data_IF_708176808626
#
_entry.id   IF_708176808626
#
_cell.length_a   1.000
_cell.length_b   1.000
_cell.length_c   1.000
_cell.angle_alpha   90.00
_cell.angle_beta   90.00
_cell.angle_gamma   90.00
#
_symmetry.space_group_name_H-M   'P 1'
#
loop_
_entity.id
_entity.type
_entity.pdbx_description
1 polymer ?
#
# COMPACT_ATOMS: atom_id res chain seq x y z
N UNK A 1 -10.10 17.26 1.14
CA UNK A 1 -9.17 17.29 0.40
C UNK A 1 -7.54 16.30 1.43
N UNK A 2 -7.68 16.87 2.51
CA UNK A 2 -6.62 16.42 3.14
C UNK A 2 -5.80 14.58 3.26
N UNK A 3 -6.60 13.79 3.21
CA UNK A 3 -6.60 12.20 3.01
C UNK A 3 -6.16 12.49 2.17
N UNK A 4 -5.97 12.88 0.78
CA UNK A 4 -5.83 12.35 -0.63
C UNK A 4 -4.19 12.76 -0.51
N UNK A 5 -4.14 13.80 0.11
CA UNK A 5 -2.62 14.35 0.20
C UNK A 5 -1.74 13.51 0.60
N UNK A 6 -2.65 12.32 1.77
CA UNK A 6 -1.50 11.47 2.42
C UNK A 6 -1.70 10.64 2.24
N UNK A 7 -2.55 10.06 1.05
CA UNK A 7 -1.80 8.79 -0.19
C UNK A 7 -1.07 9.24 -1.28
N UNK A 8 -0.89 10.49 -1.89
CA UNK A 8 -0.13 11.14 -2.66
C UNK A 8 1.38 11.51 -1.57
N UNK A 9 1.39 11.28 -0.95
CA UNK A 9 2.72 11.74 0.09
C UNK A 9 3.30 9.43 0.37
N UNK A 10 1.89 9.34 0.36
CA UNK A 10 2.91 7.49 0.79
C UNK A 10 3.21 6.71 -0.53
N UNK A 11 2.62 7.24 -1.72
CA UNK A 11 2.66 7.18 -3.14
C UNK A 11 4.14 7.53 -3.48
N UNK A 12 4.34 8.63 -3.11
CA UNK A 12 5.26 9.05 -3.40
C UNK A 12 6.89 8.75 -3.17
N UNK A 13 6.64 7.83 -1.64
CA UNK A 13 7.10 7.14 -0.62
C UNK A 13 7.59 5.95 -1.63
N UNK A 14 6.67 5.12 -1.84
CA UNK A 14 6.88 3.68 -2.83
C UNK A 14 7.63 4.29 -3.98
N UNK A 15 7.57 5.16 -4.94
CA UNK A 15 8.24 5.28 -5.93
C UNK A 15 9.70 5.67 -5.75
N UNK A 16 9.98 5.97 -4.96
CA UNK A 16 11.64 6.62 -4.20
C UNK A 16 12.09 4.90 -3.34
N UNK A 17 11.46 4.36 -3.15
CA UNK A 17 12.46 3.31 -2.51
C UNK A 17 10.71 1.74 -2.52
N UNK A 18 10.48 1.27 -3.51
CA UNK A 18 9.40 0.23 -4.09
C UNK A 18 9.56 -1.07 -2.50
N UNK A 19 11.10 -1.30 -2.45
CA UNK A 19 11.25 -2.48 -1.91
C UNK A 19 12.13 -2.19 -0.51
N UNK A 20 11.96 -0.49 -0.10
CA UNK A 20 11.80 -0.17 0.76
C UNK A 20 11.08 -0.58 2.35
N UNK A 21 9.67 -1.07 2.27
CA UNK A 21 8.34 -1.08 2.94
C UNK A 21 8.28 -2.96 3.13
N UNK A 22 8.08 -3.12 4.42
CA UNK A 22 7.88 -4.69 4.57
C UNK A 22 6.65 -5.54 3.99
N UNK A 23 7.48 -6.82 3.64
CA UNK A 23 6.40 -7.62 2.82
C UNK A 23 5.73 -8.11 4.09
N UNK A 24 3.89 -8.18 3.66
CA UNK A 24 3.08 -8.45 4.52
C UNK A 24 2.59 -10.04 4.26
N UNK A 25 2.35 -10.33 3.45
CA UNK A 25 1.99 -11.69 2.50
C UNK A 25 2.22 -11.77 1.30
N UNK A 26 3.07 -12.45 0.70
CA UNK A 26 4.15 -13.25 -0.69
C UNK A 26 4.60 -11.95 -0.56
N UNK A 27 4.63 -11.60 -2.06
CA UNK A 27 5.46 -10.18 -2.29
C UNK A 27 4.40 -9.18 -2.19
N UNK A 28 3.27 -8.60 -1.41
CA UNK A 28 2.78 -7.69 -1.17
C UNK A 28 3.10 -6.80 -0.09
N UNK A 29 3.75 -5.65 -0.20
CA UNK A 29 4.11 -4.51 0.34
C UNK A 29 3.06 -3.58 1.17
N UNK A 30 3.52 -3.27 2.21
CA UNK A 30 2.36 -2.14 2.69
C UNK A 30 3.32 -0.87 3.03
N UNK A 31 2.59 0.25 3.39
CA UNK A 31 2.72 1.82 3.73
C UNK A 31 1.48 1.99 4.42
N UNK A 32 1.53 2.51 6.09
CA UNK A 32 0.77 3.53 6.70
C UNK A 32 0.74 4.66 6.22
N UNK A 33 -0.38 5.62 5.77
CA UNK A 33 -0.39 6.78 5.90
C UNK A 33 -0.28 7.64 7.19
N UNK A 34 0.05 8.91 7.22
CA UNK A 34 0.39 9.41 8.41
C UNK A 34 -0.68 10.34 8.80
N UNK A 35 -0.92 10.32 10.06
CA UNK A 35 -2.01 11.16 10.41
C UNK A 35 -3.75 10.26 10.15
N UNK A 36 -3.80 9.60 8.50
CA UNK A 36 -5.34 8.71 9.02
C UNK A 36 -4.64 6.94 9.08
N UNK A 37 -5.66 6.36 9.43
CA UNK A 37 -5.63 5.25 9.51
C UNK A 37 -5.65 4.37 8.19
N UNK A 38 -4.96 4.82 7.19
CA UNK A 38 -5.14 3.69 5.89
C UNK A 38 -4.08 3.46 5.68
N UNK A 39 -4.16 2.09 4.96
CA UNK A 39 -2.69 1.30 4.41
C UNK A 39 -2.88 1.17 3.07
N UNK A 40 -1.94 1.23 2.38
CA UNK A 40 -1.42 1.03 1.30
C UNK A 40 -1.01 0.28 0.65
N UNK A 41 -1.62 -1.30 0.04
CA UNK A 41 -1.10 -1.94 -0.55
C UNK A 41 -0.41 -2.30 -2.09
N UNK A 42 0.84 -2.70 -1.85
CA UNK A 42 1.27 -2.83 -3.44
C UNK A 42 1.86 -3.65 -3.49
N UNK A 43 2.51 -4.07 -4.67
CA UNK A 43 3.63 -5.32 -4.88
C UNK A 43 4.36 -4.50 -6.17
N UNK A 44 6.18 -4.84 -6.16
CA UNK A 44 6.43 -4.63 -6.99
C UNK A 44 7.08 -5.59 -8.55
N UNK A 45 6.48 -5.58 -9.63
CA UNK A 45 6.62 -6.31 -11.27
C UNK A 45 8.11 -5.71 -11.45
N UNK A 46 9.03 -6.14 -10.70
CA UNK A 46 9.99 -5.74 -11.29
C UNK A 46 10.58 -6.51 -12.75
N UNK A 47 9.74 -7.57 -13.75
CA UNK A 47 9.45 -8.06 -14.99
C UNK A 47 9.06 -7.05 -15.62
N UNK A 48 7.66 -6.33 -15.53
CA UNK A 48 7.23 -4.79 -16.54
C UNK A 48 7.68 -3.52 -15.45
N UNK A 49 8.69 -3.29 -14.81
CA UNK A 49 8.77 -2.33 -14.24
C UNK A 49 7.81 -1.29 -13.86
N UNK A 50 7.03 -2.41 -12.42
CA UNK A 50 5.89 -1.35 -12.57
C UNK A 50 5.71 -1.46 -10.80
N UNK A 51 4.61 -0.79 -10.23
CA UNK A 51 4.19 -1.16 -9.21
C UNK A 51 2.55 -0.75 -9.08
N UNK A 52 2.16 -2.01 -8.93
CA UNK A 52 0.97 -2.18 -8.84
C UNK A 52 0.11 -2.09 -7.53
N UNK A 53 -0.56 -0.72 -7.23
CA UNK A 53 -1.49 -0.66 -5.89
C UNK A 53 -2.78 -1.88 -5.80
N UNK A 54 -2.62 -3.00 -4.81
CA UNK A 54 -3.40 -3.41 -5.06
C UNK A 54 -5.17 -3.40 -4.19
N UNK A 55 -4.49 -2.35 -3.10
CA UNK A 55 -5.84 -1.39 -2.14
C UNK A 55 -5.40 -0.53 -1.46
N UNK A 56 -5.98 0.62 -1.16
CA UNK A 56 -5.49 1.77 0.05
C UNK A 56 -7.23 1.05 0.77
N UNK A 57 -6.64 1.04 1.80
CA UNK A 57 -7.86 0.81 3.14
C UNK A 57 -7.79 1.22 4.34
N UNK A 58 -8.80 1.64 4.79
CA UNK A 58 -9.05 2.19 6.28
C UNK A 58 -8.76 0.95 7.44
N UNK A 59 -7.57 1.17 8.20
CA UNK A 59 -7.44 -0.18 9.27
C UNK A 59 -7.82 0.06 10.40
N UNK A 60 -8.54 1.05 10.83
CA UNK A 60 -8.88 0.66 11.51
C UNK A 60 -10.59 0.32 12.04
N UNK A 61 -10.88 0.20 10.49
CA UNK A 61 -12.40 0.09 10.46
C UNK A 61 -12.66 -1.83 10.43
N UNK A 62 -11.50 -2.12 9.92
CA UNK A 62 -11.32 -3.59 9.95
C UNK A 62 -10.02 -4.33 9.39
N UNK A 63 -9.53 -4.07 9.91
CA UNK A 63 -7.88 -4.62 9.76
C UNK A 63 -7.62 -5.86 9.25
N UNK A 64 -8.49 -6.89 8.39
CA UNK A 64 -8.35 -8.17 8.29
C UNK A 64 -9.10 -8.04 7.20
N UNK A 65 -9.82 -7.19 6.31
CA UNK A 65 -10.31 -7.09 5.03
C UNK A 65 -9.32 -7.19 3.57
N UNK A 66 -7.64 -6.57 3.59
CA UNK A 66 -7.33 -6.58 2.74
C UNK A 66 -7.00 -8.01 2.11
N UNK A 67 -6.82 -9.25 3.08
CA UNK A 67 -6.64 -10.64 2.78
C UNK A 67 -7.51 -11.22 1.36
N UNK A 68 -8.95 -10.67 1.77
CA UNK A 68 -10.07 -10.92 0.89
C UNK A 68 -9.77 -10.62 -0.51
N UNK A 69 -9.09 -9.11 -0.89
CA UNK A 69 -8.65 -8.77 -1.79
C UNK A 69 -7.42 -8.91 -2.71
N UNK A 70 -6.79 -9.51 -1.64
CA UNK A 70 -5.31 -10.33 -2.50
C UNK A 70 -5.51 -11.81 -2.89
N UNK A 71 -6.81 -12.13 -3.11
CA UNK A 71 -6.94 -13.42 -3.64
C UNK A 71 -7.65 -12.78 -4.89
N UNK A 72 -6.54 -13.33 -5.78
CA UNK A 72 -6.64 -13.64 -7.75
C UNK A 72 -5.42 -14.49 -7.93
#
# INVERSE_FOLDING_TARGET
>A
MELILRIDDGINQILLQPEGFQKVFMDFRKISTKQFPYCIYYYVDSNNKKIDIAAVMHTSRNPSLWKKRLKK
#
